data_IF_609191778135
#
_entry.id   IF_609191778135
#
_cell.length_a   1.000
_cell.length_b   1.000
_cell.length_c   1.000
_cell.angle_alpha   90.00
_cell.angle_beta   90.00
_cell.angle_gamma   90.00
#
_symmetry.space_group_name_H-M   'P 1'
#
loop_
_entity.id
_entity.type
_entity.pdbx_description
1 polymer ?
#
# COMPACT_ATOMS: atom_id res chain seq x y z
N UNK A 1 -8.53 -31.24 14.66
CA UNK A 1 -9.56 -30.38 15.60
C UNK A 1 -9.53 -29.26 14.66
N UNK A 2 -10.20 -28.26 13.35
CA UNK A 2 -10.31 -27.25 12.77
C UNK A 2 -10.88 -26.43 13.96
N UNK A 3 -10.45 -25.78 15.07
CA UNK A 3 -11.40 -24.21 16.00
C UNK A 3 -12.28 -23.53 14.81
N UNK A 4 -12.80 -23.79 14.03
CA UNK A 4 -13.88 -22.93 13.42
C UNK A 4 -14.58 -22.23 14.49
N UNK A 5 -14.50 -20.58 14.39
CA UNK A 5 -14.73 -19.93 15.17
C UNK A 5 -16.49 -20.06 15.26
N UNK A 6 -17.18 -19.81 16.36
CA UNK A 6 -18.61 -20.17 16.13
C UNK A 6 -19.26 -18.49 15.72
N UNK A 7 -20.40 -19.49 15.11
CA UNK A 7 -21.01 -17.91 14.29
C UNK A 7 -21.48 -16.67 15.43
N UNK A 8 -21.70 -17.27 16.57
CA UNK A 8 -21.57 -16.30 17.47
C UNK A 8 -20.55 -14.93 18.14
N UNK A 9 -19.28 -15.63 17.67
CA UNK A 9 -18.22 -15.08 17.58
C UNK A 9 -17.97 -14.18 17.11
N UNK A 10 -17.72 -14.83 15.56
CA UNK A 10 -18.01 -13.63 14.17
C UNK A 10 -18.86 -12.56 14.46
N UNK A 11 -20.23 -12.59 14.56
CA UNK A 11 -21.06 -11.53 14.85
C UNK A 11 -20.53 -10.67 15.55
N UNK A 12 -20.46 -11.08 16.81
CA UNK A 12 -19.80 -9.87 17.74
C UNK A 12 -18.07 -9.16 17.32
N UNK A 13 -17.14 -10.03 16.90
CA UNK A 13 -16.30 -9.50 15.86
C UNK A 13 -16.89 -8.34 15.23
N UNK A 14 -17.67 -8.62 14.20
CA UNK A 14 -18.45 -7.41 13.24
C UNK A 14 -18.99 -6.51 13.77
N UNK A 15 -19.92 -6.63 15.05
CA UNK A 15 -20.78 -5.38 15.21
C UNK A 15 -19.22 -4.16 15.99
N UNK A 16 -18.26 -5.04 16.56
CA UNK A 16 -17.23 -4.03 17.06
C UNK A 16 -16.68 -2.99 15.77
N UNK A 17 -16.61 -3.78 14.61
CA UNK A 17 -16.12 -3.25 13.62
C UNK A 17 -16.69 -1.75 13.08
N UNK A 18 -15.65 -0.94 13.08
CA UNK A 18 -16.06 0.73 12.04
C UNK A 18 -16.60 0.29 10.91
N UNK A 19 -17.12 1.16 10.19
CA UNK A 19 -17.46 1.05 8.75
C UNK A 19 -16.22 0.48 7.47
N UNK A 20 -15.33 0.83 8.41
CA UNK A 20 -13.76 0.63 7.69
C UNK A 20 -12.77 -0.35 8.28
N UNK A 21 -12.27 -1.40 8.08
CA UNK A 21 -11.05 -2.01 8.88
C UNK A 21 -10.18 -1.10 7.88
N UNK A 22 -8.86 -0.80 8.35
CA UNK A 22 -7.55 -0.36 7.82
C UNK A 22 -6.19 -1.57 8.39
N UNK A 23 -5.70 -1.96 7.62
CA UNK A 23 -4.31 -2.95 8.09
C UNK A 23 -3.18 -2.32 6.90
N UNK A 24 -2.17 -2.57 7.51
CA UNK A 24 -1.27 -2.01 6.78
C UNK A 24 0.31 -2.19 7.60
N UNK A 25 1.52 -2.27 6.68
CA UNK A 25 2.93 -2.79 6.95
C UNK A 25 3.85 -2.08 6.15
N UNK A 26 4.53 -1.68 6.72
CA UNK A 26 6.07 -1.53 6.28
C UNK A 26 7.24 -2.24 6.18
N UNK A 27 8.23 -2.32 5.52
CA UNK A 27 9.74 -3.12 5.78
C UNK A 27 10.71 -2.11 4.93
N UNK A 28 11.75 -1.66 5.79
CA UNK A 28 12.85 -1.08 4.85
C UNK A 28 14.21 -1.77 5.77
N UNK A 29 15.20 -2.45 4.91
CA UNK A 29 16.31 -2.60 5.58
C UNK A 29 17.28 -2.44 4.18
N UNK A 30 18.64 -2.03 4.87
CA UNK A 30 19.43 -1.74 4.19
C UNK A 30 20.77 -1.45 4.53
N UNK A 31 21.62 -1.18 3.90
CA UNK A 31 22.90 -0.92 4.41
C UNK A 31 23.18 0.18 3.87
N UNK A 32 24.56 1.14 4.74
CA UNK A 32 25.33 1.87 4.31
C UNK A 32 26.90 2.00 4.69
N UNK A 33 27.64 3.22 4.22
CA UNK A 33 29.20 2.98 4.47
C UNK A 33 29.08 4.47 4.17
N UNK A 34 30.34 5.09 4.97
CA UNK A 34 30.07 6.24 4.49
C UNK A 34 31.69 6.96 5.03
N UNK A 35 32.33 7.88 4.33
CA UNK A 35 33.79 8.16 4.67
C UNK A 35 33.56 10.04 5.64
N UNK A 36 34.67 10.76 6.29
CA UNK A 36 34.38 11.92 6.44
C UNK A 36 35.75 12.39 5.31
N UNK A 37 35.46 13.22 4.38
CA UNK A 37 36.58 13.94 3.82
C UNK A 37 37.40 14.78 4.89
N UNK A 38 38.94 15.56 4.54
CA UNK A 38 39.65 15.60 5.28
C UNK A 38 39.54 16.57 6.31
N UNK A 39 38.39 17.81 5.72
CA UNK A 39 37.96 19.10 5.98
C UNK A 39 36.71 18.82 7.30
N UNK A 40 36.56 17.44 7.46
CA UNK A 40 35.07 17.18 8.25
C UNK A 40 34.19 17.51 8.50
N UNK A 41 34.00 18.50 8.02
CA UNK A 41 32.61 19.40 7.16
C UNK A 41 31.68 18.75 6.64
N UNK A 42 32.67 18.07 5.26
CA UNK A 42 31.47 16.78 4.68
C UNK A 42 32.10 15.45 4.52
N UNK A 43 30.65 14.58 4.62
CA UNK A 43 30.78 13.04 4.42
C UNK A 43 30.09 12.70 2.96
N UNK A 44 30.76 11.72 2.61
CA UNK A 44 30.09 11.32 1.44
C UNK A 44 29.55 9.52 2.15
N UNK A 45 28.26 9.13 1.44
CA UNK A 45 27.94 7.98 1.88
C UNK A 45 27.62 6.76 0.19
N UNK A 46 27.29 5.82 0.60
CA UNK A 46 26.90 5.19 -0.57
C UNK A 46 25.82 3.67 0.61
N UNK A 47 24.73 3.50 -0.20
CA UNK A 47 23.69 2.46 0.67
C UNK A 47 22.88 2.09 -0.57
N UNK A 48 22.39 1.03 -0.05
CA UNK A 48 21.72 0.29 -0.67
C UNK A 48 20.36 -0.16 0.12
N UNK A 49 19.09 -0.41 -0.33
CA UNK A 49 17.89 -0.87 0.84
C UNK A 49 16.67 -1.71 -0.43
N UNK A 50 16.15 -2.07 0.78
CA UNK A 50 14.87 -2.96 0.24
C UNK A 50 13.85 -2.44 0.89
N UNK A 51 12.72 -2.13 0.26
CA UNK A 51 11.89 -1.34 0.81
C UNK A 51 10.50 -1.67 0.65
N UNK A 52 9.28 -2.70 1.17
CA UNK A 52 7.88 -2.70 0.89
C UNK A 52 7.19 -1.78 1.77
N UNK A 53 5.53 -1.44 1.37
CA UNK A 53 4.78 -0.64 2.04
C UNK A 53 3.38 -1.65 1.05
N UNK A 54 2.55 -1.82 2.27
CA UNK A 54 1.24 -3.10 2.26
C UNK A 54 0.35 -2.75 3.06
N UNK A 55 -0.60 -1.77 2.31
CA UNK A 55 -2.21 -0.88 3.34
C UNK A 55 -3.21 -1.71 2.44
N UNK A 56 -4.41 -2.35 3.22
CA UNK A 56 -5.53 -2.17 2.98
C UNK A 56 -6.48 -1.63 3.65
N UNK A 57 -7.93 -1.01 2.95
CA UNK A 57 -8.55 -0.85 3.45
C UNK A 57 -9.68 -1.09 3.13
N UNK A 58 -10.90 -2.08 3.76
CA UNK A 58 -11.63 -3.23 3.95
C UNK A 58 -13.20 -2.23 4.44
N UNK A 59 -13.98 -2.44 3.32
CA UNK A 59 -15.40 -2.38 3.84
C UNK A 59 -15.96 -3.59 5.27
N UNK A 60 -16.69 -3.00 5.65
CA UNK A 60 -17.73 -3.64 6.42
C UNK A 60 -18.09 -4.96 6.14
N UNK A 61 -18.88 -4.80 5.23
CA UNK A 61 -19.87 -5.87 4.57
C UNK A 61 -18.82 -6.79 3.58
N UNK A 62 -18.06 -6.13 3.29
CA UNK A 62 -16.96 -7.10 2.70
C UNK A 62 -16.08 -8.34 3.32
N UNK A 63 -16.47 -7.42 4.75
CA UNK A 63 -15.26 -8.97 5.84
C UNK A 63 -16.60 -9.40 6.28
N UNK A 64 -18.04 -9.26 6.39
CA UNK A 64 -19.20 -10.19 6.35
C UNK A 64 -19.54 -10.76 5.13
N UNK A 65 -19.22 -10.41 3.94
CA UNK A 65 -19.13 -11.29 2.91
C UNK A 65 -18.34 -12.63 2.91
N UNK A 66 -17.15 -12.12 3.38
CA UNK A 66 -15.66 -13.13 3.44
C UNK A 66 -16.33 -14.09 4.48
N UNK A 67 -16.74 -13.63 5.85
CA UNK A 67 -16.65 -14.39 7.00
C UNK A 67 -18.28 -15.29 6.75
N UNK A 68 -19.31 -14.87 6.07
CA UNK A 68 -20.76 -15.68 6.26
C UNK A 68 -21.13 -16.08 4.65
N UNK A 69 -20.31 -15.47 4.15
CA UNK A 69 -20.98 -15.21 2.63
C UNK A 69 -22.19 -14.40 2.29
N UNK A 70 -22.92 -14.74 0.93
CA UNK A 70 -23.98 -13.98 0.61
C UNK A 70 -25.24 -14.05 1.53
N UNK A 71 -25.68 -15.10 2.48
CA UNK A 71 -26.65 -15.11 2.99
C UNK A 71 -26.77 -14.22 3.97
N UNK A 72 -26.56 -13.40 4.94
CA UNK A 72 -26.38 -12.44 5.87
C UNK A 72 -26.93 -10.91 4.93
N UNK A 73 -26.97 -11.21 3.99
CA UNK A 73 -27.49 -10.03 3.00
C UNK A 73 -28.94 -10.43 1.79
N UNK A 74 -29.53 -11.87 2.21
CA UNK A 74 -30.84 -11.68 1.46
C UNK A 74 -31.62 -10.63 2.18
N UNK A 75 -32.28 -10.03 0.86
CA UNK A 75 -32.92 -9.39 0.41
C UNK A 75 -32.50 -7.96 0.65
N UNK A 76 -31.41 -7.63 0.75
CA UNK A 76 -30.17 -6.42 1.11
C UNK A 76 -29.33 -6.53 -0.20
N UNK A 77 -28.49 -5.18 0.05
CA UNK A 77 -27.02 -4.89 -1.17
C UNK A 77 -25.90 -4.64 0.19
N UNK A 78 -24.86 -5.43 0.12
CA UNK A 78 -23.69 -5.40 0.67
C UNK A 78 -22.81 -4.32 0.39
N UNK A 79 -22.23 -3.03 0.52
CA UNK A 79 -21.90 -2.22 0.29
C UNK A 79 -19.99 -2.54 0.00
N UNK A 80 -19.60 -2.39 -0.97
CA UNK A 80 -17.84 -2.72 -1.06
C UNK A 80 -17.13 -1.65 -2.19
N UNK A 81 -18.20 -0.24 -1.74
CA UNK A 81 -17.40 1.08 -2.34
C UNK A 81 -16.31 1.23 -1.23
N UNK A 82 -15.35 1.87 -1.41
CA UNK A 82 -14.12 2.53 -0.90
C UNK A 82 -12.89 1.34 -0.63
N UNK A 83 -13.08 0.25 -1.17
CA UNK A 83 -12.37 -0.76 -0.34
C UNK A 83 -11.00 -0.47 -0.97
N UNK A 84 -9.89 -0.47 -0.81
CA UNK A 84 -8.47 -0.34 -1.40
C UNK A 84 -7.71 -1.42 -1.24
N UNK A 85 -6.43 -1.86 -1.59
CA UNK A 85 -5.43 -3.14 -1.74
C UNK A 85 -4.54 -2.48 -2.18
N UNK A 86 -3.24 -2.30 -1.63
CA UNK A 86 -1.82 -1.51 -2.16
C UNK A 86 -0.41 -1.89 -1.88
N UNK A 87 0.13 -2.96 -2.49
CA UNK A 87 1.34 -3.38 -2.31
C UNK A 87 2.86 -2.81 -3.34
N UNK A 88 3.46 -2.20 -2.49
CA UNK A 88 4.89 -1.61 -3.49
C UNK A 88 5.67 -2.21 -2.86
N UNK A 89 7.08 -2.46 -4.05
CA UNK A 89 8.49 -2.93 -3.56
C UNK A 89 9.27 -2.56 -4.11
N UNK A 90 10.17 -1.81 -3.93
CA UNK A 90 11.33 -1.81 -4.73
C UNK A 90 12.81 -1.70 -3.79
N UNK A 91 13.74 -1.54 -4.81
CA UNK A 91 15.09 -1.67 -4.30
C UNK A 91 16.26 -0.04 -4.62
N UNK A 92 16.42 0.27 -3.39
CA UNK A 92 17.29 1.47 -3.83
C UNK A 92 19.18 1.73 -4.02
N UNK A 93 19.22 2.40 -5.19
CA UNK A 93 21.02 2.08 -4.44
C UNK A 93 21.21 3.85 -4.58
N UNK A 94 22.26 4.40 -3.93
CA UNK A 94 22.48 5.91 -3.98
C UNK A 94 23.43 6.11 -3.20
N UNK A 95 24.06 7.86 -3.76
CA UNK A 95 24.77 8.20 -3.28
C UNK A 95 24.36 9.02 -2.17
N UNK A 96 25.16 9.42 -0.95
CA UNK A 96 24.49 10.48 -0.08
C UNK A 96 26.09 11.57 0.10
N UNK A 97 25.31 13.05 0.42
CA UNK A 97 26.49 14.42 0.90
C UNK A 97 25.41 14.20 2.12
N UNK A 98 26.55 14.57 2.90
CA UNK A 98 26.43 15.24 4.28
C UNK A 98 27.30 16.66 4.55
N UNK A 99 27.07 17.97 4.82
CA UNK A 99 27.71 18.79 4.82
C UNK A 99 27.24 19.41 6.10
N UNK A 100 28.21 19.90 6.94
CA UNK A 100 28.02 20.51 8.38
C UNK A 100 28.81 21.61 8.08
N UNK A 101 28.29 22.71 8.20
CA UNK A 101 29.14 24.27 8.02
C UNK A 101 29.78 24.85 9.76
N UNK A 102 28.86 23.95 10.22
CA UNK A 102 28.93 24.20 12.00
C UNK A 102 28.63 22.90 12.68
N UNK A 103 29.11 22.83 14.11
CA UNK A 103 28.68 21.59 14.81
C UNK A 103 27.45 21.76 14.72
N UNK A 104 26.54 23.49 14.77
CA UNK A 104 24.87 23.06 15.29
C UNK A 104 24.11 22.64 13.63
N UNK A 105 24.66 23.21 12.63
CA UNK A 105 23.56 22.72 11.46
C UNK A 105 24.67 21.70 10.39
N UNK A 106 23.56 20.94 9.92
CA UNK A 106 24.24 19.89 9.07
C UNK A 106 22.53 19.98 8.10
N UNK A 107 23.36 19.81 6.81
CA UNK A 107 22.81 19.92 5.52
C UNK A 107 22.71 17.99 4.60
N UNK A 108 21.64 17.15 4.56
CA UNK A 108 21.88 16.13 3.72
C UNK A 108 21.52 15.98 2.62
N UNK A 109 21.90 15.41 1.74
CA UNK A 109 21.20 15.44 -0.08
C UNK A 109 21.68 13.72 -0.11
N UNK A 110 20.25 12.66 -0.27
CA UNK A 110 20.68 11.49 -1.14
C UNK A 110 20.24 11.31 -2.22
N UNK A 111 20.67 10.76 -3.47
CA UNK A 111 20.26 10.52 -4.72
C UNK A 111 20.35 9.19 -5.20
N UNK A 112 19.22 8.51 -5.60
CA UNK A 112 19.10 7.16 -5.66
C UNK A 112 18.52 6.78 -6.77
N UNK A 113 18.86 5.74 -6.98
CA UNK A 113 18.36 4.96 -8.85
C UNK A 113 17.23 4.26 -8.15
N UNK A 114 16.20 3.56 -8.72
CA UNK A 114 15.12 3.10 -8.11
C UNK A 114 15.22 1.47 -9.07
N UNK A 115 15.35 0.60 -8.93
CA UNK A 115 14.80 -0.92 -9.46
C UNK A 115 13.31 -0.80 -8.18
N UNK A 116 11.92 -0.84 -9.30
CA UNK A 116 10.59 -1.26 -8.99
C UNK A 116 10.41 -2.74 -9.15
N UNK A 117 10.13 -3.49 -8.80
CA UNK A 117 10.23 -4.82 -8.71
C UNK A 117 8.39 -5.37 -8.37
N UNK A 118 8.07 -4.69 -7.46
CA UNK A 118 6.28 -5.08 -7.22
C UNK A 118 5.48 -3.39 -7.36
N UNK A 119 4.31 -3.96 -8.03
CA UNK A 119 3.20 -2.42 -8.16
C UNK A 119 1.93 -3.80 -7.72
N UNK A 120 0.92 -3.47 -6.56
CA UNK A 120 0.03 -3.98 -6.93
C UNK A 120 -1.33 -2.72 -6.10
N UNK A 121 -2.45 -2.68 -6.68
CA UNK A 121 -3.34 -1.83 -6.69
C UNK A 121 -4.78 -2.26 -7.43
N UNK A 122 -5.16 -2.23 -6.41
CA UNK A 122 -6.70 -2.38 -6.54
C UNK A 122 -7.29 -1.58 -5.64
N UNK A 123 -8.38 -1.02 -6.39
CA UNK A 123 -9.79 0.00 -5.26
C UNK A 123 -11.26 -0.22 -6.14
N UNK A 124 -12.16 0.03 -5.55
CA UNK A 124 -13.51 -0.21 -5.63
C UNK A 124 -14.04 1.45 -5.65
N UNK A 125 -15.45 1.93 -6.42
CA UNK A 125 -15.23 3.14 -6.46
C UNK A 125 -16.66 3.39 -5.60
N UNK A 126 -17.98 2.39 -6.57
CA UNK A 126 -19.27 2.25 -6.44
C UNK A 126 -19.43 0.92 -6.35
N UNK A 127 -18.69 0.12 -6.16
CA UNK A 127 -19.01 -1.32 -6.20
C UNK A 127 -20.12 -1.52 -5.07
N UNK A 128 -21.27 -2.81 -5.40
CA UNK A 128 -22.65 -3.11 -4.56
C UNK A 128 -22.82 -4.38 -5.16
N UNK A 129 -23.10 -5.25 -4.14
CA UNK A 129 -23.17 -6.51 -4.22
C UNK A 129 -25.25 -6.90 -3.35
N UNK A 130 -26.05 -6.78 -4.56
CA UNK A 130 -27.49 -7.03 -4.17
C UNK A 130 -27.71 -8.64 -3.87
N UNK A 131 -28.18 -9.12 -3.10
CA UNK A 131 -28.73 -10.53 -2.67
C UNK A 131 -30.03 -10.79 -2.33
N UNK A 132 -31.18 -11.40 -3.61
CA UNK A 132 -32.52 -11.54 -3.56
C UNK A 132 -32.94 -12.21 -2.16
N UNK A 133 -34.15 -11.92 -1.85
CA UNK A 133 -34.79 -12.14 -0.55
C UNK A 133 -34.58 -14.03 -0.50
N UNK A 134 -34.65 -14.92 -1.57
CA UNK A 134 -34.28 -16.29 -1.53
C UNK A 134 -33.16 -16.81 -1.38
N UNK A 135 -31.85 -15.26 -1.90
CA UNK A 135 -30.95 -15.80 -1.64
C UNK A 135 -30.23 -16.95 -2.87
N UNK A 136 -31.23 -16.76 -3.80
CA UNK A 136 -31.11 -17.43 -4.74
C UNK A 136 -30.31 -16.81 -6.43
N UNK A 137 -30.61 -16.04 -6.27
CA UNK A 137 -30.08 -14.33 -7.07
C UNK A 137 -28.97 -13.43 -7.06
N UNK A 138 -27.93 -12.81 -7.17
CA UNK A 138 -27.06 -11.97 -6.81
C UNK A 138 -26.80 -11.41 -7.86
N UNK A 139 -26.76 -10.19 -7.83
CA UNK A 139 -26.57 -9.04 -8.64
C UNK A 139 -25.06 -7.94 -7.89
N UNK A 140 -24.52 -8.10 -8.96
CA UNK A 140 -23.23 -7.40 -8.91
C UNK A 140 -23.28 -5.82 -9.44
N UNK A 141 -23.45 -4.61 -9.47
CA UNK A 141 -22.74 -3.77 -9.47
C UNK A 141 -21.17 -3.28 -9.93
N UNK A 142 -20.28 -3.26 -10.37
CA UNK A 142 -19.04 -3.54 -10.09
C UNK A 142 -18.24 -2.39 -10.58
N UNK A 143 -18.05 -1.36 -9.76
CA UNK A 143 -17.23 0.01 -10.57
C UNK A 143 -15.73 -0.33 -9.40
N UNK A 144 -14.48 -0.63 -10.01
CA UNK A 144 -13.33 -1.23 -9.59
C UNK A 144 -11.71 -0.96 -10.75
N UNK A 145 -11.22 -0.82 -9.95
CA UNK A 145 -9.85 -0.07 -10.87
C UNK A 145 -8.32 -0.98 -10.34
N UNK A 146 -7.74 -0.86 -10.92
CA UNK A 146 -6.59 -2.03 -10.30
C UNK A 146 -5.39 -1.38 -11.70
N UNK A 147 -3.97 -1.58 -10.73
CA UNK A 147 -2.79 -1.46 -11.65
C UNK A 147 -1.65 -2.32 -10.74
N UNK A 148 -1.39 -3.01 -12.08
CA UNK A 148 -0.32 -4.23 -11.73
C UNK A 148 0.95 -4.09 -12.52
N UNK A 149 2.03 -4.39 -11.69
CA UNK A 149 3.29 -4.80 -12.29
C UNK A 149 3.39 -5.73 -12.86
N UNK A 150 4.18 -6.24 -14.06
CA UNK A 150 3.76 -7.29 -14.95
C UNK A 150 4.15 -8.63 -13.64
N UNK A 151 3.02 -9.13 -13.73
CA UNK A 151 2.57 -10.45 -13.26
C UNK A 151 3.51 -11.74 -13.66
N UNK A 152 4.31 -11.67 -14.34
CA UNK A 152 4.74 -12.66 -15.35
C UNK A 152 6.23 -12.68 -14.58
N UNK A 153 6.67 -11.41 -14.16
CA UNK A 153 8.09 -11.82 -13.79
C UNK A 153 8.16 -10.98 -11.96
N UNK A 154 7.53 -12.02 -11.44
CA UNK A 154 7.65 -11.67 -9.97
C UNK A 154 8.68 -12.73 -9.21
N UNK A 155 9.10 -11.80 -8.26
CA UNK A 155 10.07 -12.16 -7.38
C UNK A 155 11.66 -11.27 -7.06
N UNK A 156 12.14 -11.72 -6.01
CA UNK A 156 13.23 -11.27 -5.36
C UNK A 156 14.10 -10.64 -6.52
N UNK A 157 14.11 -9.26 -6.46
CA UNK A 157 15.63 -8.54 -7.23
C UNK A 157 14.89 -8.54 -8.71
N UNK A 158 13.68 -9.28 -9.07
CA UNK A 158 12.90 -8.88 -10.38
C UNK A 158 12.80 -7.29 -10.62
N UNK A 159 13.48 -6.89 -11.87
CA UNK A 159 13.19 -5.71 -12.53
C UNK A 159 11.46 -5.25 -13.47
N UNK A 160 10.76 -4.83 -13.06
CA UNK A 160 9.29 -3.98 -13.16
C UNK A 160 9.41 -2.84 -13.37
N UNK A 161 10.06 -1.69 -13.38
CA UNK A 161 10.11 -0.70 -13.47
C UNK A 161 11.70 0.08 -12.91
N UNK A 162 11.86 1.27 -13.48
CA UNK A 162 12.92 1.98 -12.59
C UNK A 162 12.60 3.65 -12.38
N UNK A 163 13.86 3.76 -12.16
CA UNK A 163 13.15 5.68 -11.44
C UNK A 163 14.07 6.04 -10.93
N UNK A 164 13.89 7.11 -10.22
CA UNK A 164 15.11 8.24 -9.46
C UNK A 164 14.43 8.82 -7.81
N UNK A 165 15.11 8.60 -7.20
CA UNK A 165 14.46 9.45 -5.68
C UNK A 165 15.62 10.35 -5.03
N UNK A 166 14.90 11.06 -4.53
CA UNK A 166 15.41 12.25 -3.31
C UNK A 166 15.44 12.55 -2.30
N UNK A 167 16.35 12.51 -1.29
CA UNK A 167 16.11 12.78 0.04
C UNK A 167 16.76 13.63 0.52
N UNK A 168 16.22 14.52 1.49
CA UNK A 168 16.74 15.81 1.89
C UNK A 168 16.33 15.47 3.45
N UNK A 169 18.07 15.98 4.09
CA UNK A 169 17.73 16.02 5.82
C UNK A 169 18.35 17.33 6.23
N UNK A 170 17.49 17.74 7.19
CA UNK A 170 18.52 19.17 7.53
C UNK A 170 17.82 18.91 9.37
N UNK A 171 19.63 19.18 9.67
CA UNK A 171 19.56 19.26 11.64
C UNK A 171 20.08 20.49 12.05
N UNK A 172 19.71 21.31 12.75
CA UNK A 172 19.62 22.26 13.28
C UNK A 172 20.05 22.01 14.81
N UNK A 173 20.43 22.20 15.69
CA UNK A 173 20.95 22.64 16.80
C UNK A 173 20.56 24.77 17.60
N UNK A 174 20.31 24.82 18.40
CA UNK A 174 19.95 25.95 19.36
C UNK A 174 20.15 26.13 19.92
N UNK A 175 20.54 26.88 21.08
CA UNK A 175 20.42 27.63 22.66
C UNK A 175 21.80 27.25 23.57
N UNK A 176 22.07 27.05 24.17
CA UNK A 176 23.35 27.51 25.26
C UNK A 176 23.66 25.52 25.32
N UNK A 177 24.51 25.44 25.96
CA UNK A 177 25.33 23.91 26.24
C UNK A 177 24.32 22.74 26.82
N UNK A 178 23.81 23.67 27.80
CA UNK A 178 22.40 23.10 29.07
C UNK A 178 21.18 23.18 29.05
N UNK A 179 21.02 23.40 27.72
CA UNK A 179 19.59 23.54 27.18
C UNK A 179 19.57 23.62 25.60
N UNK A 180 19.85 23.03 25.09
CA UNK A 180 19.62 22.72 23.67
C UNK A 180 18.75 22.12 23.06
N UNK A 181 18.18 22.85 22.11
CA UNK A 181 16.95 22.49 21.51
C UNK A 181 17.43 22.27 19.79
N UNK A 182 17.13 20.71 19.37
CA UNK A 182 16.93 20.48 17.89
C UNK A 182 15.72 20.28 17.48
N UNK A 183 15.91 20.89 15.84
CA UNK A 183 15.20 21.01 14.54
C UNK A 183 15.86 19.91 13.96
N UNK A 184 14.85 18.66 14.11
CA UNK A 184 15.31 18.04 12.34
C UNK A 184 13.94 18.25 11.54
N UNK A 185 14.09 18.68 9.81
CA UNK A 185 13.44 18.69 9.30
C UNK A 185 13.95 17.24 8.21
N UNK A 186 13.10 16.65 7.29
CA UNK A 186 13.28 15.95 6.45
C UNK A 186 12.11 15.42 5.81
N UNK A 187 12.87 15.07 4.16
CA UNK A 187 12.23 14.61 3.21
C UNK A 187 12.47 13.81 2.66
N UNK A 188 12.06 12.66 2.29
CA UNK A 188 12.21 10.95 1.92
C UNK A 188 11.50 10.50 0.98
N UNK A 189 12.18 9.75 0.25
CA UNK A 189 11.54 8.93 -1.37
C UNK A 189 10.66 10.50 -2.32
N UNK A 190 11.00 11.35 -2.17
CA UNK A 190 10.26 12.19 -3.26
C UNK A 190 10.82 11.58 -4.94
N UNK A 191 10.27 10.55 -5.31
CA UNK A 191 10.97 9.95 -6.25
C UNK A 191 10.07 9.98 -7.94
N UNK A 192 10.46 9.52 -8.61
CA UNK A 192 9.35 9.11 -9.70
C UNK A 192 9.88 7.69 -10.37
N UNK A 193 9.43 7.18 -10.57
CA UNK A 193 9.46 5.72 -11.18
C UNK A 193 8.35 5.39 -12.14
N UNK A 194 8.76 4.89 -13.43
CA UNK A 194 8.55 4.56 -14.74
C UNK A 194 8.10 2.72 -14.52
N UNK A 195 7.26 1.86 -14.15
CA UNK A 195 7.08 0.82 -14.81
C UNK A 195 7.06 0.17 -16.24
N UNK A 196 7.49 -0.69 -16.05
CA UNK A 196 7.44 -1.13 -17.93
C UNK A 196 5.84 -1.61 -18.15
N UNK A 197 6.05 -1.71 -19.75
CA UNK A 197 5.00 -1.25 -20.78
C UNK A 197 4.17 -3.03 -20.71
N UNK A 198 4.48 -4.12 -20.06
CA UNK A 198 3.81 -4.93 -19.41
C UNK A 198 3.07 -5.02 -18.11
N UNK A 199 3.35 -3.63 -17.71
CA UNK A 199 2.65 -3.65 -16.44
C UNK A 199 1.11 -3.45 -16.56
N UNK A 200 0.12 -3.71 -15.90
CA UNK A 200 -1.98 -4.06 -16.50
C UNK A 200 -2.62 -3.08 -15.47
N UNK A 201 -3.26 -2.13 -16.52
CA UNK A 201 -4.09 -1.80 -15.82
C UNK A 201 -5.67 -2.11 -16.16
N UNK A 202 -6.19 -2.10 -15.10
CA UNK A 202 -7.42 -2.49 -15.29
C UNK A 202 -8.52 -1.74 -14.88
N UNK A 203 -10.02 -1.13 -15.43
CA UNK A 203 -10.80 0.13 -15.07
C UNK A 203 -12.27 -1.20 -15.52
N UNK A 204 -12.70 -1.36 -14.76
CA UNK A 204 -14.00 -2.33 -14.74
C UNK A 204 -15.44 -1.82 -13.87
N UNK A 205 -16.56 -1.23 -15.20
CA UNK A 205 -17.51 -0.16 -14.87
C UNK A 205 -18.92 -1.64 -15.37
N UNK A 206 -19.23 -2.41 -14.52
CA UNK A 206 -19.83 -3.56 -15.07
C UNK A 206 -20.68 -3.99 -14.12
N UNK A 207 -22.20 -4.70 -15.03
CA UNK A 207 -23.51 -5.07 -13.96
C UNK A 207 -23.51 -6.43 -14.07
N UNK A 208 -23.17 -7.09 -13.04
CA UNK A 208 -23.20 -8.54 -13.54
C UNK A 208 -24.71 -9.36 -12.45
N UNK A 209 -25.30 -10.05 -13.30
CA UNK A 209 -26.11 -10.82 -12.62
C UNK A 209 -25.85 -12.71 -12.50
N UNK A 210 -26.01 -13.07 -11.07
CA UNK A 210 -25.63 -14.43 -10.67
C UNK A 210 -27.11 -15.08 -10.32
N UNK A 211 -28.07 -16.01 -10.85
CA UNK A 211 -28.81 -16.70 -10.87
C UNK A 211 -28.52 -18.04 -10.15
N UNK A 212 -27.37 -18.48 -9.61
CA UNK A 212 -27.48 -19.67 -8.68
C UNK A 212 -27.70 -21.00 -9.84
N UNK A 213 -26.62 -22.11 -9.35
CA UNK A 213 -26.60 -23.02 -10.16
C UNK A 213 -27.65 -23.89 -9.77
N UNK A 214 -28.59 -24.14 -10.74
CA UNK A 214 -29.85 -24.73 -10.79
C UNK A 214 -29.46 -26.57 -10.89
N UNK A 215 -29.20 -26.72 -9.68
CA UNK A 215 -29.07 -28.36 -9.74
C UNK A 215 -30.23 -29.41 -9.64
N UNK A 216 -30.53 -30.12 -10.47
CA UNK A 216 -31.83 -30.39 -10.79
C UNK A 216 -31.09 -31.89 -10.62
N UNK A 217 -29.79 -32.33 -11.03
CA UNK A 217 -29.57 -33.50 -10.72
C UNK A 217 -27.59 -33.23 -9.87
N UNK A 218 -27.46 -34.13 -9.05
CA UNK A 218 -25.82 -33.90 -8.73
C UNK A 218 -24.65 -34.76 -9.53
N UNK A 219 -25.39 -35.28 -10.72
CA UNK A 219 -24.81 -35.89 -11.21
C UNK A 219 -24.09 -35.61 -12.64
N UNK A 220 -25.04 -34.41 -12.77
CA UNK A 220 -24.81 -33.62 -13.68
C UNK A 220 -24.04 -32.30 -14.10
N UNK A 221 -23.18 -32.19 -12.76
CA UNK A 221 -22.44 -31.15 -12.19
C UNK A 221 -21.29 -30.84 -13.24
N UNK A 222 -20.78 -32.16 -13.63
CA UNK A 222 -19.39 -32.00 -14.24
C UNK A 222 -19.81 -31.38 -16.30
N UNK A 223 -21.00 -31.32 -16.39
CA UNK A 223 -21.32 -31.16 -17.72
C UNK A 223 -21.73 -29.47 -17.80
N UNK A 224 -22.30 -28.89 -16.65
CA UNK A 224 -22.56 -27.36 -16.89
C UNK A 224 -21.36 -26.61 -16.94
N UNK A 225 -21.01 -25.83 -18.33
CA UNK A 225 -19.89 -25.01 -18.42
C UNK A 225 -20.35 -24.28 -17.43
N UNK A 226 -19.16 -23.53 -16.98
CA UNK A 226 -18.98 -22.41 -16.03
C UNK A 226 -19.54 -21.26 -16.47
N UNK A 227 -20.10 -21.23 -17.05
CA UNK A 227 -20.46 -19.30 -18.39
C UNK A 227 -19.72 -18.25 -17.74
N UNK A 228 -20.47 -18.44 -16.32
CA UNK A 228 -19.87 -17.31 -15.42
C UNK A 228 -18.68 -17.07 -15.35
N UNK A 229 -17.92 -17.63 -15.13
CA UNK A 229 -16.48 -17.55 -15.19
C UNK A 229 -15.59 -17.27 -16.52
N UNK A 230 -16.43 -17.68 -17.50
CA UNK A 230 -15.84 -17.13 -19.03
C UNK A 230 -16.60 -15.36 -19.04
N UNK A 231 -17.78 -15.97 -18.44
CA UNK A 231 -18.00 -14.41 -18.69
C UNK A 231 -17.35 -13.17 -17.63
N UNK A 232 -17.21 -13.66 -17.07
CA UNK A 232 -16.17 -12.67 -16.18
C UNK A 232 -14.75 -12.70 -16.51
N UNK A 233 -14.00 -13.40 -17.17
CA UNK A 233 -13.09 -13.45 -18.09
C UNK A 233 -13.06 -12.59 -19.12
N UNK A 234 -14.04 -12.76 -19.95
CA UNK A 234 -14.41 -12.04 -21.01
C UNK A 234 -14.32 -10.52 -20.55
N UNK A 235 -14.96 -9.84 -19.40
CA UNK A 235 -15.23 -8.33 -19.38
C UNK A 235 -13.64 -8.11 -18.62
N UNK A 236 -12.80 -8.57 -17.81
CA UNK A 236 -11.86 -8.59 -17.16
C UNK A 236 -10.76 -8.58 -18.45
N UNK A 237 -11.08 -9.32 -19.49
CA UNK A 237 -9.86 -9.43 -20.60
C UNK A 237 -10.10 -7.87 -21.57
N UNK A 238 -11.79 -7.49 -21.46
CA UNK A 238 -11.96 -6.35 -21.82
C UNK A 238 -11.66 -4.83 -21.47
N UNK A 239 -11.36 -5.30 -19.99
CA UNK A 239 -11.38 -4.04 -19.08
C UNK A 239 -9.78 -3.74 -19.06
N UNK A 240 -9.09 -4.84 -19.71
CA UNK A 240 -7.46 -4.92 -19.29
C UNK A 240 -7.08 -4.12 -20.31
N UNK A 241 -5.96 -3.43 -19.68
CA UNK A 241 -4.62 -2.46 -20.81
C UNK A 241 -3.65 -2.76 -20.60
N UNK A 242 -2.82 -2.70 -21.66
CA UNK A 242 -0.91 -2.88 -20.72
C UNK A 242 -0.37 -1.55 -21.44
N UNK A 243 0.60 -1.16 -20.45
CA UNK A 243 1.05 0.17 -20.93
C UNK A 243 1.87 0.44 -19.77
N UNK A 244 2.91 1.80 -20.19
CA UNK A 244 3.60 1.88 -18.96
C UNK A 244 2.92 2.68 -18.04
N UNK A 245 3.17 2.65 -16.81
CA UNK A 245 2.66 3.45 -15.70
C UNK A 245 3.77 4.14 -14.90
N UNK A 246 3.43 5.53 -14.78
CA UNK A 246 4.44 6.30 -14.66
C UNK A 246 3.83 7.01 -12.78
N UNK A 247 4.63 6.80 -12.01
CA UNK A 247 3.95 7.34 -10.35
C UNK A 247 5.27 7.71 -9.44
N UNK A 248 4.60 8.57 -8.39
CA UNK A 248 5.57 8.41 -7.06
C UNK A 248 5.26 7.17 -6.03
N UNK A 249 6.97 6.80 -5.65
CA UNK A 249 6.65 5.57 -4.47
C UNK A 249 6.11 6.07 -3.27
N UNK A 250 5.90 5.76 -2.37
CA UNK A 250 5.23 5.88 -0.92
C UNK A 250 6.86 6.82 -0.50
N UNK A 251 6.30 7.72 0.49
CA UNK A 251 7.42 8.61 0.79
C UNK A 251 6.49 9.87 2.01
N UNK A 252 7.46 10.82 1.98
CA UNK A 252 6.97 11.58 3.29
C UNK A 252 7.48 12.41 3.29
N UNK A 253 6.98 13.32 4.47
CA UNK A 253 7.94 14.86 5.25
C UNK A 253 7.69 14.59 6.29
N UNK A 254 8.87 14.94 7.38
CA UNK A 254 8.96 14.83 8.77
C UNK A 254 9.49 16.66 8.90
N UNK A 255 9.00 16.86 10.19
CA UNK A 255 9.68 17.90 10.79
C UNK A 255 9.57 17.86 12.49
N UNK A 256 10.74 17.89 13.12
CA UNK A 256 10.33 17.59 15.02
C UNK A 256 11.26 18.66 15.32
N UNK A 257 10.83 18.99 16.39
CA UNK A 257 11.75 19.79 17.50
C UNK A 257 12.23 19.05 18.77
N UNK A 258 13.02 18.73 19.13
CA UNK A 258 13.42 18.27 20.56
C UNK A 258 14.18 19.10 21.56
N UNK A 259 13.80 19.42 22.82
CA UNK A 259 14.76 19.79 23.57
C UNK A 259 15.61 18.64 24.23
N UNK A 260 17.20 19.08 24.23
CA UNK A 260 18.19 17.94 25.11
C UNK A 260 19.03 19.25 25.89
N UNK A 261 18.67 18.12 27.28
CA UNK A 261 19.18 18.44 28.39
C UNK A 261 20.62 17.22 28.61
N UNK A 262 21.08 17.56 29.67
CA UNK A 262 22.21 16.63 29.54
C UNK A 262 22.00 15.28 30.37
N UNK A 263 20.97 15.33 30.62
CA UNK A 263 20.43 13.70 30.90
C UNK A 263 19.55 12.99 29.35
N UNK A 264 19.63 14.16 28.45
CA UNK A 264 18.87 13.48 27.36
C UNK A 264 17.75 14.17 26.88
N UNK A 265 16.77 13.56 25.66
CA UNK A 265 15.60 14.18 25.72
C UNK A 265 14.54 14.32 26.61
N UNK A 266 14.83 15.57 26.55
CA UNK A 266 13.20 16.06 28.02
C UNK A 266 12.20 16.12 27.36
N UNK A 267 11.95 17.17 26.03
CA UNK A 267 10.37 16.71 25.08
C UNK A 267 10.57 16.54 23.30
N UNK A 268 9.91 16.14 23.09
CA UNK A 268 9.70 15.72 21.91
C UNK A 268 8.25 16.81 20.97
N UNK A 269 8.26 17.36 19.98
CA UNK A 269 7.58 17.48 19.51
C UNK A 269 7.42 17.26 17.66
N UNK A 270 6.77 16.58 16.85
CA UNK A 270 6.74 16.64 15.73
C UNK A 270 5.42 16.37 14.84
N UNK A 271 5.59 16.37 13.65
CA UNK A 271 4.27 16.24 12.47
C UNK A 271 5.06 15.40 11.12
N UNK A 272 4.32 14.62 10.56
CA UNK A 272 4.43 13.97 9.27
C UNK A 272 3.86 13.89 8.70
N UNK A 273 3.96 14.20 7.51
CA UNK A 273 2.98 13.64 6.24
C UNK A 273 3.37 12.72 5.45
N UNK A 274 2.84 12.03 5.06
CA UNK A 274 2.83 10.98 3.75
C UNK A 274 2.14 10.81 2.75
N UNK A 275 2.79 10.67 1.32
CA UNK A 275 1.97 10.35 0.45
C UNK A 275 1.92 8.96 -0.10
N UNK A 276 1.27 7.93 -1.01
CA UNK A 276 1.25 7.07 -1.63
C UNK A 276 1.48 5.44 -0.58
N UNK A 277 1.66 5.75 0.88
CA UNK A 277 2.00 5.10 1.56
C UNK A 277 0.47 4.21 2.35
N UNK A 278 -0.34 4.37 2.14
CA UNK A 278 -1.63 4.12 2.53
C UNK A 278 -1.67 5.01 3.97
N UNK A 279 -2.42 4.69 5.26
CA UNK A 279 -2.80 5.35 6.15
C UNK A 279 -2.27 4.00 7.34
N UNK A 280 -0.86 4.28 7.89
CA UNK A 280 -0.76 3.73 8.75
C UNK A 280 -1.08 4.45 10.27
N UNK A 281 -1.67 4.27 11.31
CA UNK A 281 -1.68 5.24 12.31
C UNK A 281 -0.24 4.83 13.25
N UNK A 282 -0.28 6.34 13.56
CA UNK A 282 1.43 6.08 14.52
C UNK A 282 0.74 5.94 15.59
#
# INVERSE_FOLDING_TARGET
>A
TKDVLSSEVRVEQLDGLNSFTRIGGDYNYGLSAGLSLKNQNHQLSVWVSDEAHAHGKIPKDLMSLGLFGNKGFAGDTAQIANAELNLTRFQKFGIGWLYSPSEDVSIGLRLSVINAETLFELHTRSTQLFTSALGDTVYADVDAGGQFSDTANIGFGKTNGGGAAVDVVYTQFMGAEDDKWRLDLMVQNLSLVQWSPQSIQIDLDEKISFSGINVGDITQIENQDFDLADSLQMEFEKATRYGTITRLLPGGMQAKISQIKARGIEMEFGGAARWNSGYLPY
#
